data_IF_423117065500
#
_entry.id   IF_423117065500
#
_cell.length_a   1.000
_cell.length_b   1.000
_cell.length_c   1.000
_cell.angle_alpha   90.00
_cell.angle_beta   90.00
_cell.angle_gamma   90.00
#
_symmetry.space_group_name_H-M   'P 1'
#
loop_
_entity.id
_entity.type
_entity.pdbx_description
1 polymer ?
#
# COMPACT_ATOMS: atom_id res chain seq x y z
N UNK A 1 15.61 5.11 2.35
CA UNK A 1 14.06 5.71 1.89
C UNK A 1 12.96 4.76 1.29
N UNK A 2 11.81 4.89 1.73
CA UNK A 2 10.63 4.09 1.56
C UNK A 2 10.72 4.38 -0.47
N UNK A 3 9.85 3.05 -1.15
CA UNK A 3 10.41 3.10 -2.45
C UNK A 3 9.54 3.87 -3.03
N UNK A 4 9.70 5.10 -3.93
CA UNK A 4 8.81 5.99 -4.40
C UNK A 4 7.87 6.63 -3.85
N UNK A 5 6.55 6.86 -4.38
CA UNK A 5 5.55 6.99 -4.68
C UNK A 5 4.62 6.23 -3.57
N UNK A 6 4.50 4.99 -3.47
CA UNK A 6 3.99 3.75 -3.29
C UNK A 6 3.72 3.82 -1.46
N UNK A 7 2.90 3.55 -1.23
CA UNK A 7 2.53 3.21 0.68
C UNK A 7 3.77 2.11 1.25
N UNK A 8 3.95 2.23 1.94
CA UNK A 8 4.87 0.96 2.62
C UNK A 8 4.18 0.07 2.76
N UNK A 9 4.64 -1.54 2.69
CA UNK A 9 3.77 -2.58 2.30
C UNK A 9 3.96 -3.07 3.91
N UNK A 10 5.13 -3.21 4.77
CA UNK A 10 5.54 -3.29 6.25
C UNK A 10 6.42 -2.43 6.91
N UNK A 11 6.06 -2.46 8.17
CA UNK A 11 6.98 -1.66 9.20
C UNK A 11 8.61 -2.59 9.02
N UNK A 12 8.45 -3.95 8.84
CA UNK A 12 9.39 -4.53 9.04
C UNK A 12 8.77 -6.01 8.16
N UNK A 13 9.74 -6.02 6.83
CA UNK A 13 9.34 -7.20 6.02
C UNK A 13 10.85 -7.73 5.81
N UNK A 14 10.78 -9.17 5.55
CA UNK A 14 11.86 -10.04 5.06
C UNK A 14 11.57 -10.02 3.47
N UNK A 15 13.10 -10.02 3.47
CA UNK A 15 13.55 -9.69 1.68
C UNK A 15 14.12 -10.96 1.95
N UNK A 16 14.57 -11.84 0.86
CA UNK A 16 15.50 -12.80 0.02
C UNK A 16 14.98 -13.80 0.17
N UNK A 17 15.56 -15.06 -0.28
CA UNK A 17 15.19 -16.59 -0.28
C UNK A 17 15.01 -17.32 1.01
N UNK A 18 14.72 -19.02 0.65
CA UNK A 18 14.18 -19.30 1.88
C UNK A 18 15.19 -19.45 2.87
N UNK A 19 16.29 -19.50 2.78
CA UNK A 19 17.16 -20.32 2.91
C UNK A 19 18.47 -18.59 4.11
N UNK A 20 17.76 -18.12 3.53
CA UNK A 20 18.69 -16.64 3.82
C UNK A 20 17.66 -15.38 3.42
N UNK A 21 16.23 -14.98 4.82
CA UNK A 21 15.81 -14.04 4.56
C UNK A 21 16.29 -12.81 5.88
N UNK A 22 16.53 -11.98 5.49
CA UNK A 22 16.55 -10.39 5.64
C UNK A 22 15.66 -9.63 6.04
N UNK A 23 15.94 -9.44 7.48
CA UNK A 23 14.39 -8.15 8.01
C UNK A 23 15.50 -6.94 7.55
N UNK A 24 14.15 -6.27 6.65
CA UNK A 24 14.79 -5.03 5.99
C UNK A 24 13.34 -4.10 6.87
N UNK A 25 13.62 -3.21 8.00
CA UNK A 25 13.13 -2.05 8.31
C UNK A 25 12.84 -0.68 7.80
N UNK A 26 12.20 0.17 7.81
CA UNK A 26 11.58 1.43 7.33
C UNK A 26 12.54 2.30 7.98
N UNK A 27 12.87 3.10 6.90
CA UNK A 27 14.05 4.28 7.46
C UNK A 27 13.43 5.32 9.03
N UNK A 28 14.41 5.49 9.86
CA UNK A 28 14.55 6.38 10.66
C UNK A 28 12.95 5.83 11.22
N UNK A 29 12.98 4.39 11.57
CA UNK A 29 11.91 3.71 12.72
C UNK A 29 12.16 4.18 14.21
N UNK A 30 11.68 4.65 15.03
CA UNK A 30 11.60 4.82 16.48
C UNK A 30 9.98 4.61 17.15
N UNK A 31 10.25 4.76 18.13
CA UNK A 31 8.76 4.60 19.23
C UNK A 31 7.75 5.70 19.14
N UNK A 32 8.38 6.84 18.40
CA UNK A 32 7.71 7.59 17.98
C UNK A 32 7.30 7.94 16.85
N UNK A 33 7.70 7.58 15.94
CA UNK A 33 7.82 7.37 14.12
C UNK A 33 6.69 6.38 14.13
N UNK A 34 6.58 5.05 14.71
CA UNK A 34 6.11 4.20 14.07
C UNK A 34 4.36 4.18 13.53
N UNK A 35 3.48 5.20 14.00
CA UNK A 35 2.40 5.22 14.32
C UNK A 35 2.26 6.22 12.39
N UNK A 36 3.41 6.90 11.89
CA UNK A 36 3.38 7.26 10.79
C UNK A 36 3.56 6.34 9.41
N UNK A 37 4.21 5.48 9.96
CA UNK A 37 4.71 4.08 8.98
C UNK A 37 3.18 3.31 9.01
N UNK A 38 1.83 3.40 9.28
CA UNK A 38 0.71 2.66 8.68
C UNK A 38 0.42 2.31 7.40
N UNK A 39 0.65 1.14 7.19
CA UNK A 39 0.82 0.77 5.61
C UNK A 39 -0.78 0.66 5.00
N UNK A 40 -1.12 1.18 4.24
CA UNK A 40 -2.66 1.17 3.19
C UNK A 40 -3.20 -0.15 3.52
N UNK A 41 -2.49 -1.10 3.51
CA UNK A 41 -3.07 -2.49 3.81
C UNK A 41 -3.66 -2.98 5.20
N UNK A 42 -3.15 -2.23 5.88
CA UNK A 42 -3.76 -2.14 7.23
C UNK A 42 -5.02 -0.93 7.48
N UNK A 43 -5.25 -0.08 6.63
CA UNK A 43 -6.35 0.55 6.79
C UNK A 43 -8.12 0.58 6.32
N UNK A 44 -8.81 1.53 6.51
CA UNK A 44 -9.94 0.89 6.32
C UNK A 44 -10.57 2.31 5.57
N UNK A 45 -11.26 2.44 4.62
CA UNK A 45 -12.13 2.96 3.82
C UNK A 45 -13.32 3.18 3.44
N UNK A 46 -14.06 4.45 3.91
CA UNK A 46 -14.92 4.31 3.90
C UNK A 46 -16.09 2.60 4.93
N UNK A 47 -15.23 2.80 5.92
CA UNK A 47 -15.18 1.22 6.32
C UNK A 47 -15.26 -0.23 6.13
N UNK A 48 -14.96 -0.02 4.73
CA UNK A 48 -14.07 -1.25 3.76
C UNK A 48 -12.54 -1.41 4.01
N UNK A 49 -12.04 -2.43 4.34
CA UNK A 49 -10.88 -2.83 5.17
C UNK A 49 -10.33 -3.50 3.42
N UNK A 50 -11.24 -3.73 2.40
CA UNK A 50 -10.74 -4.04 0.64
C UNK A 50 -10.60 -3.09 0.34
N UNK A 51 -11.03 -1.88 0.49
CA UNK A 51 -11.14 -0.76 -0.15
C UNK A 51 -10.15 0.28 0.06
N UNK A 52 -9.05 -0.55 1.45
CA UNK A 52 -8.13 0.81 2.03
C UNK A 52 -7.07 1.44 1.06
N UNK A 53 -6.41 0.67 -0.11
CA UNK A 53 -5.94 1.47 -1.24
C UNK A 53 -6.22 2.42 -1.57
N UNK A 54 -7.67 3.01 -1.64
CA UNK A 54 -8.52 4.67 -2.02
C UNK A 54 -7.87 5.42 -1.64
N UNK A 55 -7.51 5.22 0.14
CA UNK A 55 -5.99 6.52 0.05
C UNK A 55 -4.96 6.69 -0.72
N UNK A 56 -3.98 5.67 -1.23
CA UNK A 56 -3.16 5.18 -2.17
C UNK A 56 -3.83 6.50 -3.41
N UNK A 57 -4.97 6.00 -4.04
CA UNK A 57 -5.12 6.37 -5.06
C UNK A 57 -5.54 8.41 -4.89
N UNK A 58 -6.05 8.83 -3.68
CA UNK A 58 -6.37 9.77 -3.73
C UNK A 58 -5.30 10.51 -3.17
N UNK A 59 -3.82 10.27 -2.91
CA UNK A 59 -2.72 10.92 -2.51
C UNK A 59 -1.86 11.01 -4.05
N UNK A 60 -2.29 10.00 -5.24
CA UNK A 60 -1.70 10.17 -6.51
C UNK A 60 -2.47 10.99 -7.40
N UNK A 61 -4.21 11.23 -6.96
CA UNK A 61 -4.79 12.24 -8.10
C UNK A 61 -3.86 14.00 -7.41
N UNK A 62 -3.76 13.74 -6.01
CA UNK A 62 -3.49 15.08 -5.45
C UNK A 62 -1.68 16.04 -6.00
N UNK A 63 -0.92 14.71 -6.16
CA UNK A 63 0.06 15.13 -6.77
C UNK A 63 0.35 15.12 -8.00
N UNK A 64 -0.50 14.05 -8.75
CA UNK A 64 -0.54 13.74 -10.14
C UNK A 64 -0.86 15.66 -11.38
N UNK A 65 -1.31 16.27 -10.67
CA UNK A 65 -1.53 17.87 -11.02
C UNK A 65 -0.13 18.67 -10.71
N UNK A 66 0.23 18.08 -10.27
CA UNK A 66 2.39 18.96 -10.56
C UNK A 66 2.91 18.19 -11.13
N UNK A 67 2.68 16.98 -11.79
CA UNK A 67 3.50 16.36 -12.19
C UNK A 67 2.89 16.52 -14.07
N UNK A 68 3.95 16.98 -14.75
CA UNK A 68 3.30 17.19 -16.14
C UNK A 68 3.55 16.00 -17.00
N UNK A 69 4.40 14.69 -16.70
CA UNK A 69 4.55 13.32 -16.90
C UNK A 69 3.48 12.51 -15.92
N UNK A 70 4.23 11.41 -16.06
CA UNK A 70 3.47 10.23 -14.94
C UNK A 70 4.03 9.82 -14.06
N UNK A 71 3.70 8.86 -12.92
CA UNK A 71 4.09 8.03 -12.14
C UNK A 71 3.77 6.82 -11.88
N UNK A 72 5.14 5.73 -11.99
CA UNK A 72 4.49 4.68 -11.39
C UNK A 72 3.88 3.94 -10.70
N UNK A 73 2.54 4.50 -10.49
CA UNK A 73 1.58 3.86 -9.50
C UNK A 73 1.32 2.70 -9.23
N UNK A 74 1.57 1.53 -8.37
CA UNK A 74 1.19 0.18 -7.62
C UNK A 74 -0.18 0.31 -7.49
N UNK A 75 -0.76 -0.62 -7.82
CA UNK A 75 -2.51 -1.34 -6.81
C UNK A 75 -1.94 -2.21 -6.17
N UNK A 76 -2.17 -1.80 -4.80
CA UNK A 76 -2.14 -3.35 -3.69
C UNK A 76 -3.33 -3.52 -3.32
N UNK A 77 -3.89 -4.91 -3.69
CA UNK A 77 -4.96 -5.24 -3.79
C UNK A 77 -4.71 -6.94 -2.60
N UNK A 78 -6.02 -7.17 -1.37
CA UNK A 78 -6.10 -8.39 -0.64
C UNK A 78 -6.09 -9.70 -1.79
N UNK A 79 -5.31 -10.64 -1.46
CA UNK A 79 -6.09 -11.87 -1.92
C UNK A 79 -7.63 -12.46 -1.61
N UNK A 80 -7.93 -12.38 -2.64
CA UNK A 80 -9.68 -12.79 -2.23
C UNK A 80 -10.32 -11.77 -2.65
N UNK A 81 -9.88 -10.51 -3.11
CA UNK A 81 -11.19 -9.55 -3.85
C UNK A 81 -11.57 -9.55 -4.46
N UNK A 82 -13.19 -9.24 -4.03
CA UNK A 82 -14.25 -9.30 -5.42
C UNK A 82 -13.88 -8.62 -6.23
N UNK A 83 -13.70 -9.19 -7.67
CA UNK A 83 -13.91 -7.98 -8.88
C UNK A 83 -14.74 -7.11 -8.92
N UNK A 84 -15.54 -6.87 -8.42
CA UNK A 84 -16.13 -5.49 -8.05
C UNK A 84 -15.71 -4.47 -7.96
N UNK A 85 -14.95 -4.82 -6.61
CA UNK A 85 -13.98 -3.67 -5.95
C UNK A 85 -12.71 -3.61 -6.72
N UNK A 86 -11.78 -4.59 -7.82
CA UNK A 86 -10.85 -3.98 -8.10
C UNK A 86 -11.39 -3.14 -9.37
N UNK A 87 -12.64 -3.18 -10.00
CA UNK A 87 -13.36 -2.11 -10.94
C UNK A 87 -13.62 -0.34 -10.66
N UNK A 88 -14.18 -0.87 -9.23
CA UNK A 88 -14.17 0.12 -8.58
C UNK A 88 -12.80 1.12 -8.42
N UNK A 89 -11.39 0.97 -8.17
CA UNK A 89 -10.31 1.30 -7.68
C UNK A 89 -10.08 1.57 -9.23
N UNK A 90 -10.20 0.52 -9.98
CA UNK A 90 -10.03 1.14 -11.51
C UNK A 90 -10.67 2.73 -12.38
N UNK A 91 -11.87 2.81 -12.07
CA UNK A 91 -13.16 3.90 -12.53
C UNK A 91 -12.58 4.89 -11.49
N UNK A 92 -12.20 4.60 -10.02
CA UNK A 92 -11.50 6.15 -9.38
C UNK A 92 -10.21 6.28 -9.76
N UNK A 93 -9.34 5.77 -9.93
CA UNK A 93 -8.00 6.52 -11.32
C UNK A 93 -8.39 7.02 -12.25
N UNK A 94 -9.26 6.57 -13.16
CA UNK A 94 -9.80 6.93 -14.23
C UNK A 94 -10.45 8.38 -14.37
N UNK A 95 -11.84 8.92 -13.43
CA UNK A 95 -12.40 9.54 -12.94
C UNK A 95 -11.45 11.07 -12.29
N UNK A 96 -10.03 10.22 -11.97
CA UNK A 96 -9.97 11.11 -10.63
C UNK A 96 -8.11 11.63 -12.10
N UNK A 97 -8.91 10.99 -12.83
CA UNK A 97 -7.33 11.94 -13.86
C UNK A 97 -5.95 11.48 -13.57
N UNK A 98 -5.91 10.34 -12.89
CA UNK A 98 -4.36 9.91 -12.88
C UNK A 98 -3.92 9.13 -13.92
N UNK A 99 -2.49 9.14 -14.54
CA UNK A 99 -2.63 8.96 -16.26
C UNK A 99 -2.25 7.83 -16.19
N UNK A 100 -1.25 6.45 -15.27
CA UNK A 100 -1.15 5.83 -15.51
C UNK A 100 -1.45 5.00 -14.13
N UNK A 101 -1.35 3.79 -14.14
CA UNK A 101 -0.90 2.51 -13.01
C UNK A 101 -0.33 1.48 -13.51
N UNK A 102 0.87 0.97 -12.87
CA UNK A 102 1.41 0.13 -13.41
C UNK A 102 1.44 -1.40 -13.13
N UNK A 103 1.91 -2.27 -11.40
CA UNK A 103 1.20 -3.56 -11.63
C UNK A 103 -0.03 -3.40 -10.92
N UNK A 104 -0.83 -4.50 -10.75
CA UNK A 104 -1.83 -4.97 -9.54
C UNK A 104 -0.72 -6.46 -8.69
N UNK A 105 -0.39 -5.62 -7.71
CA UNK A 105 0.06 -6.67 -6.70
C UNK A 105 -1.09 -7.26 -5.31
N UNK A 106 -0.93 -8.62 -5.47
CA UNK A 106 -1.87 -9.27 -4.55
C UNK A 106 -0.99 -9.25 -3.12
N UNK A 107 -1.73 -8.77 -2.17
CA UNK A 107 -0.92 -9.34 -0.72
C UNK A 107 -1.97 -10.40 0.10
N UNK A 108 -1.38 -10.97 0.94
CA UNK A 108 -1.82 -12.15 1.64
C UNK A 108 -2.66 -11.71 2.74
N UNK A 109 -4.09 -11.34 2.80
CA UNK A 109 -4.62 -11.29 3.96
C UNK A 109 -4.44 -11.50 5.47
N UNK A 110 -3.73 -12.76 5.44
CA UNK A 110 -3.77 -13.55 6.68
C UNK A 110 -2.86 -12.43 7.63
N UNK A 111 -1.54 -12.09 6.57
CA UNK A 111 -0.69 -11.44 6.95
C UNK A 111 -0.68 -9.80 8.35
N UNK A 112 -2.26 -9.93 7.93
CA UNK A 112 -2.40 -8.68 8.91
C UNK A 112 -2.94 -9.19 10.48
N UNK A 113 -3.56 -10.26 10.81
CA UNK A 113 -3.12 -11.11 12.42
C UNK A 113 -1.83 -10.69 13.57
N UNK A 114 -0.52 -10.88 12.46
CA UNK A 114 0.13 -10.83 13.58
C UNK A 114 0.87 -9.27 13.45
N UNK A 115 0.29 -8.66 14.59
CA UNK A 115 0.47 -7.50 15.19
C UNK A 115 2.13 -7.31 15.60
N UNK A 116 2.80 -7.09 15.40
CA UNK A 116 4.18 -7.01 15.31
C UNK A 116 4.44 -6.08 16.75
N UNK A 117 4.05 -5.09 17.08
CA UNK A 117 3.87 -4.25 18.22
C UNK A 117 3.39 -4.84 19.69
N UNK A 118 2.32 -5.75 19.22
CA UNK A 118 1.94 -6.29 19.97
C UNK A 118 2.15 -7.86 20.60
N UNK A 119 2.94 -8.53 19.57
CA UNK A 119 3.19 -9.51 19.93
C UNK A 119 4.51 -9.31 21.30
N UNK A 120 4.79 -9.72 22.22
CA UNK A 120 5.64 -9.41 23.07
C UNK A 120 5.99 -10.68 23.62
#
# INVERSE_FOLDING_TARGET
>A
STPGIDPIFDVVYNDGKANALLPIVVPNLTPKTWFYYKPTMKMEYDGEKQLAHMWAIQHNEARQEWNDQASSFNLYIPTGLQVKHLLRMHMEVWERGIKTTYYVRSWDSKQEESCLACSA
#
